data_IF_849019764982
#
_entry.id   IF_849019764982
#
_cell.length_a   1.000
_cell.length_b   1.000
_cell.length_c   1.000
_cell.angle_alpha   90.00
_cell.angle_beta   90.00
_cell.angle_gamma   90.00
#
_symmetry.space_group_name_H-M   'P 1'
#
loop_
_entity.id
_entity.type
_entity.pdbx_description
1 polymer ?
#
# COMPACT_ATOMS: atom_id res chain seq x y z
N UNK A 1 6.42 -30.64 -13.53
CA UNK A 1 6.81 -30.26 -12.02
C UNK A 1 7.38 -28.87 -12.44
N UNK A 2 6.28 -27.67 -11.60
CA UNK A 2 6.63 -26.48 -11.67
C UNK A 2 8.22 -26.07 -10.46
N UNK A 3 9.05 -25.31 -11.18
CA UNK A 3 10.69 -24.81 -10.21
C UNK A 3 10.52 -23.47 -10.34
N UNK A 4 10.51 -22.88 -9.38
CA UNK A 4 10.10 -21.44 -9.09
C UNK A 4 11.96 -21.03 -9.14
N UNK A 5 12.31 -19.90 -9.57
CA UNK A 5 13.96 -19.38 -9.28
C UNK A 5 13.80 -17.84 -9.06
N UNK A 6 15.03 -17.70 -8.35
CA UNK A 6 15.24 -16.17 -8.29
C UNK A 6 16.39 -15.93 -6.95
N UNK A 7 16.75 -14.90 -7.04
CA UNK A 7 18.10 -14.68 -5.97
C UNK A 7 17.10 -14.98 -4.66
N UNK A 8 16.39 -14.37 -4.60
CA UNK A 8 16.21 -14.59 -3.01
C UNK A 8 16.00 -16.00 -2.85
N UNK A 9 15.87 -16.93 -3.57
CA UNK A 9 15.62 -18.24 -3.10
C UNK A 9 17.18 -18.91 -3.27
N UNK A 10 18.01 -18.55 -4.16
CA UNK A 10 19.35 -19.46 -4.70
C UNK A 10 20.52 -18.62 -4.20
N UNK A 11 20.32 -17.33 -2.92
CA UNK A 11 21.48 -17.00 -2.47
C UNK A 11 22.01 -18.06 -1.12
N UNK A 12 23.54 -17.82 -1.14
CA UNK A 12 24.09 -18.50 0.05
C UNK A 12 23.12 -18.21 1.30
N UNK A 13 22.94 -17.58 1.61
CA UNK A 13 22.35 -16.87 3.20
C UNK A 13 20.72 -17.38 3.39
N UNK A 14 20.21 -17.72 2.17
CA UNK A 14 18.81 -18.02 2.16
C UNK A 14 19.21 -19.76 2.59
N UNK A 15 20.37 -19.77 1.46
CA UNK A 15 20.03 -21.57 1.62
C UNK A 15 21.00 -22.08 2.82
N UNK A 16 21.68 -21.33 3.62
CA UNK A 16 21.97 -21.70 4.61
C UNK A 16 21.00 -21.99 5.81
N UNK A 17 19.93 -21.19 5.96
CA UNK A 17 18.85 -21.06 6.96
C UNK A 17 17.94 -22.34 6.29
N UNK A 18 17.55 -22.73 4.97
CA UNK A 18 16.83 -24.10 4.76
C UNK A 18 18.30 -25.48 5.36
N UNK A 19 19.43 -25.00 5.01
CA UNK A 19 19.90 -26.06 5.24
C UNK A 19 20.61 -26.63 6.81
N UNK A 20 20.36 -25.23 7.46
CA UNK A 20 20.40 -25.77 9.03
C UNK A 20 19.08 -26.59 9.43
N UNK A 21 18.15 -25.96 9.28
CA UNK A 21 16.53 -27.13 9.41
C UNK A 21 16.40 -27.92 9.05
N UNK A 22 17.03 -28.16 7.81
CA UNK A 22 16.94 -29.63 7.06
C UNK A 22 17.94 -30.98 7.70
N UNK A 23 18.73 -30.24 8.02
CA UNK A 23 20.17 -31.14 9.14
C UNK A 23 19.77 -31.26 10.28
N UNK A 24 19.16 -30.49 10.51
CA UNK A 24 18.44 -30.90 11.97
C UNK A 24 16.78 -31.79 11.75
N UNK A 25 16.92 -32.47 10.26
CA UNK A 25 15.79 -33.28 10.29
C UNK A 25 14.27 -32.69 10.14
N UNK A 26 14.48 -31.63 9.65
CA UNK A 26 13.00 -30.32 9.77
C UNK A 26 12.63 -30.15 8.37
N UNK A 27 11.41 -30.31 7.52
CA UNK A 27 11.34 -29.57 6.37
C UNK A 27 11.38 -28.13 6.28
N UNK A 28 12.02 -27.93 5.67
CA UNK A 28 11.71 -26.08 5.04
C UNK A 28 11.10 -25.92 3.94
N UNK A 29 10.48 -24.63 3.56
CA UNK A 29 9.73 -24.12 2.32
C UNK A 29 9.35 -22.97 2.80
N UNK A 30 10.23 -22.08 1.23
CA UNK A 30 9.75 -20.55 0.88
C UNK A 30 8.26 -20.83 0.70
N UNK A 31 7.17 -19.84 1.36
CA UNK A 31 5.61 -20.09 1.51
C UNK A 31 5.12 -18.85 1.15
N UNK A 32 3.99 -19.09 0.18
CA UNK A 32 2.90 -17.41 -0.05
C UNK A 32 3.93 -16.87 -0.34
N UNK A 33 3.89 -15.44 -0.40
CA UNK A 33 3.89 -14.23 -1.15
C UNK A 33 5.35 -14.38 -2.11
N UNK A 34 5.98 -14.97 -1.48
CA UNK A 34 7.53 -15.08 -2.31
C UNK A 34 7.12 -16.00 -3.29
N UNK A 35 6.30 -17.10 -3.03
CA UNK A 35 6.37 -18.03 -4.49
C UNK A 35 5.57 -17.68 -5.18
N UNK A 36 4.27 -17.20 -4.81
CA UNK A 36 2.97 -16.74 -5.58
C UNK A 36 3.89 -15.73 -6.67
N UNK A 37 4.94 -14.45 -6.33
CA UNK A 37 5.35 -13.46 -7.25
C UNK A 37 6.44 -14.32 -8.16
N UNK A 38 7.25 -15.09 -7.28
CA UNK A 38 7.89 -15.91 -8.81
C UNK A 38 7.51 -16.68 -9.38
N UNK A 39 6.02 -17.22 -9.17
CA UNK A 39 5.41 -17.90 -10.29
C UNK A 39 4.60 -16.83 -11.25
N UNK A 40 4.43 -16.05 -10.79
CA UNK A 40 3.97 -15.01 -11.66
C UNK A 40 4.61 -13.88 -12.39
N UNK A 41 6.34 -14.01 -12.22
CA UNK A 41 7.46 -13.37 -12.78
C UNK A 41 6.99 -11.69 -12.02
N UNK A 42 6.59 -11.27 -11.11
CA UNK A 42 6.22 -10.58 -10.35
C UNK A 42 7.42 -10.22 -9.11
N UNK A 43 8.01 -8.75 -9.20
CA UNK A 43 9.18 -8.86 -8.40
C UNK A 43 8.99 -9.47 -6.39
N UNK A 44 9.89 -10.57 -5.98
CA UNK A 44 9.86 -10.91 -4.40
C UNK A 44 10.63 -10.34 -3.73
N UNK A 45 9.71 -9.70 -3.11
CA UNK A 45 10.42 -8.66 -1.93
C UNK A 45 11.18 -9.14 -0.68
N UNK A 46 10.22 -10.13 0.14
CA UNK A 46 10.84 -11.13 1.08
C UNK A 46 10.15 -12.74 0.66
N UNK A 47 11.11 -12.81 1.41
CA UNK A 47 11.52 -14.63 2.07
C UNK A 47 10.87 -15.11 3.07
N UNK A 48 9.69 -15.64 2.87
CA UNK A 48 8.74 -16.05 4.60
C UNK A 48 9.34 -17.65 4.10
N UNK A 49 9.41 -18.41 5.68
CA UNK A 49 10.27 -19.76 5.52
C UNK A 49 9.20 -20.37 6.37
N UNK A 50 8.24 -21.62 5.79
CA UNK A 50 7.61 -22.05 6.62
C UNK A 50 8.23 -23.83 7.20
N UNK A 51 8.34 -23.86 8.29
CA UNK A 51 9.04 -25.63 8.87
C UNK A 51 7.96 -26.54 9.34
N UNK A 52 8.19 -27.51 9.98
CA UNK A 52 7.74 -28.43 10.70
C UNK A 52 8.04 -28.43 12.38
N UNK A 53 9.40 -27.39 12.10
CA UNK A 53 9.76 -26.98 13.34
C UNK A 53 9.37 -26.37 14.33
N UNK A 54 9.25 -27.18 15.72
CA UNK A 54 8.71 -25.70 16.37
C UNK A 54 9.80 -24.74 16.74
N UNK A 55 9.15 -24.00 17.75
CA UNK A 55 10.26 -22.50 17.59
C UNK A 55 11.63 -22.71 18.32
N UNK A 56 11.30 -23.52 19.60
CA UNK A 56 12.73 -23.75 20.12
C UNK A 56 13.62 -25.30 19.75
N UNK A 57 13.15 -25.57 18.23
CA UNK A 57 13.76 -27.09 17.84
C UNK A 57 14.09 -25.90 16.58
N UNK A 58 13.71 -24.76 16.29
CA UNK A 58 14.17 -23.83 15.04
C UNK A 58 15.68 -22.95 15.45
N UNK A 59 15.13 -22.50 16.93
CA UNK A 59 16.49 -22.01 17.51
C UNK A 59 17.12 -22.59 17.66
N UNK A 60 17.40 -24.08 18.22
CA UNK A 60 18.09 -25.03 18.35
C UNK A 60 19.21 -25.41 16.85
N UNK A 61 18.23 -26.12 15.85
CA UNK A 61 18.89 -26.28 14.41
C UNK A 61 19.44 -24.84 13.97
N UNK A 62 19.55 -23.31 13.67
CA UNK A 62 19.91 -22.37 13.29
C UNK A 62 21.23 -22.54 14.34
N UNK A 63 21.03 -22.23 15.31
CA UNK A 63 22.36 -21.87 16.14
C UNK A 63 23.48 -22.85 16.41
N UNK A 64 23.16 -24.05 16.08
CA UNK A 64 23.70 -25.05 15.76
C UNK A 64 24.93 -25.03 14.32
N UNK A 65 24.28 -24.24 13.60
CA UNK A 65 24.97 -23.93 12.27
C UNK A 65 25.58 -22.70 12.32
N UNK A 66 25.71 -22.00 13.54
CA UNK A 66 26.05 -20.78 13.54
C UNK A 66 25.65 -19.63 13.19
N UNK A 67 24.25 -20.08 12.97
CA UNK A 67 23.36 -18.50 12.56
C UNK A 67 22.86 -17.79 13.96
N UNK A 68 22.23 -16.96 13.90
CA UNK A 68 21.52 -16.02 14.78
C UNK A 68 20.00 -16.58 14.95
N UNK A 69 19.41 -16.53 15.91
CA UNK A 69 18.22 -16.75 16.30
C UNK A 69 17.71 -15.77 17.05
N UNK A 70 16.76 -14.77 16.65
CA UNK A 70 15.70 -13.86 17.35
C UNK A 70 14.74 -13.95 17.43
N UNK A 71 13.79 -14.05 19.00
CA UNK A 71 12.61 -14.57 19.04
C UNK A 71 11.78 -13.82 19.11
N UNK A 72 11.69 -13.47 17.41
CA UNK A 72 10.32 -12.58 16.87
C UNK A 72 8.99 -12.93 16.90
N UNK A 73 8.33 -12.60 18.23
CA UNK A 73 7.18 -13.21 17.98
C UNK A 73 7.35 -14.97 18.00
N UNK A 74 7.70 -15.30 18.88
CA UNK A 74 8.04 -16.74 19.61
C UNK A 74 6.42 -17.64 19.88
N UNK A 75 6.25 -16.40 21.06
CA UNK A 75 4.19 -16.92 20.81
C UNK A 75 3.41 -17.80 20.08
N UNK A 76 3.85 -16.68 18.71
CA UNK A 76 2.82 -17.01 17.41
C UNK A 76 3.92 -18.27 17.09
N UNK A 77 4.71 -18.49 16.93
CA UNK A 77 5.59 -19.20 16.17
C UNK A 77 6.57 -19.21 15.22
N UNK A 78 7.12 -17.70 15.25
CA UNK A 78 8.01 -17.30 13.68
C UNK A 78 8.67 -17.05 14.78
N UNK A 79 10.28 -16.99 14.20
CA UNK A 79 11.82 -16.81 15.09
C UNK A 79 12.52 -16.17 13.57
N UNK A 80 12.69 -14.47 13.58
CA UNK A 80 13.66 -14.48 12.71
C UNK A 80 15.01 -15.03 12.52
N UNK A 81 15.67 -15.69 11.73
CA UNK A 81 16.89 -16.09 11.27
C UNK A 81 17.64 -14.91 11.11
N UNK A 82 18.92 -14.50 11.11
CA UNK A 82 19.84 -13.97 10.92
C UNK A 82 21.12 -14.72 10.17
N UNK A 83 21.41 -14.58 8.77
CA UNK A 83 22.26 -14.96 8.18
C UNK A 83 22.99 -14.04 7.29
N UNK A 84 24.62 -13.61 7.66
CA UNK A 84 25.25 -12.78 6.61
C UNK A 84 24.56 -11.15 7.19
N UNK A 85 23.98 -11.06 8.22
CA UNK A 85 22.97 -10.12 8.32
C UNK A 85 21.73 -9.35 8.06
N UNK A 86 21.63 -10.28 7.60
CA UNK A 86 20.37 -10.61 6.67
C UNK A 86 19.02 -11.60 7.27
N UNK A 87 18.03 -10.87 7.53
CA UNK A 87 16.43 -11.81 8.17
C UNK A 87 15.94 -12.28 7.62
N UNK A 88 15.88 -13.62 7.95
CA UNK A 88 14.62 -14.59 7.49
C UNK A 88 13.80 -14.61 8.35
N UNK A 89 12.76 -14.64 8.29
CA UNK A 89 11.76 -15.16 9.16
C UNK A 89 10.63 -16.19 8.76
N UNK A 90 11.34 -17.44 9.77
CA UNK A 90 11.41 -19.02 10.02
C UNK A 90 9.87 -19.37 10.87
N UNK A 91 8.84 -19.59 10.53
CA UNK A 91 7.58 -20.03 10.94
C UNK A 91 7.19 -21.28 11.21
N UNK A 92 6.75 -21.95 12.04
CA UNK A 92 6.25 -23.10 12.52
C UNK A 92 5.18 -23.40 11.65
N UNK A 93 4.84 -24.32 10.97
CA UNK A 93 3.44 -24.63 10.71
C UNK A 93 2.04 -24.24 11.88
N UNK A 94 0.99 -24.39 11.36
CA UNK A 94 0.39 -24.06 12.72
C UNK A 94 -1.05 -24.32 12.20
N UNK A 95 -1.81 -25.30 12.83
CA UNK A 95 -3.47 -25.15 12.18
C UNK A 95 -4.69 -24.20 13.27
N UNK A 96 -5.65 -24.09 12.23
CA UNK A 96 -6.52 -23.26 13.46
C UNK A 96 -7.00 -23.67 14.82
N UNK A 97 -7.21 -23.46 15.22
CA UNK A 97 -8.37 -23.95 16.27
C UNK A 97 -9.46 -23.16 16.35
N UNK A 98 -10.71 -23.65 16.92
CA UNK A 98 -11.45 -22.32 17.86
C UNK A 98 -11.22 -22.00 18.69
N UNK A 99 -11.72 -20.34 18.67
CA UNK A 99 -11.16 -19.43 19.20
C UNK A 99 -12.48 -19.09 19.58
N UNK A 100 -12.40 -19.05 20.70
CA UNK A 100 -13.31 -17.85 22.06
C UNK A 100 -12.84 -16.20 21.98
N UNK A 101 -12.83 -15.51 20.88
CA UNK A 101 -13.24 -14.26 21.21
C UNK A 101 -12.45 -13.15 21.40
N UNK A 102 -11.20 -13.56 21.61
CA UNK A 102 -10.04 -12.70 22.49
C UNK A 102 -8.56 -13.18 22.53
N UNK A 103 -8.43 -14.53 22.35
CA UNK A 103 -6.70 -14.83 22.42
C UNK A 103 -7.15 -15.84 21.06
N UNK A 104 -6.19 -15.84 20.28
CA UNK A 104 -5.96 -16.93 19.10
C UNK A 104 -4.29 -18.09 20.03
N UNK A 105 -5.03 -18.45 20.69
CA UNK A 105 -3.73 -19.42 20.78
C UNK A 105 -3.80 -20.56 19.42
N UNK A 106 -2.05 -20.54 18.92
CA UNK A 106 -1.81 -20.84 18.03
C UNK A 106 -2.02 -22.98 18.69
N UNK A 107 -2.20 -23.45 17.33
CA UNK A 107 -1.87 -24.91 17.14
C UNK A 107 -0.48 -25.16 16.19
N UNK A 108 0.67 -25.46 16.56
CA UNK A 108 1.35 -25.59 15.94
C UNK A 108 1.27 -27.50 15.72
N UNK A 109 1.87 -27.54 13.97
CA UNK A 109 1.36 -28.59 13.10
C UNK A 109 2.57 -29.26 12.93
N UNK A 110 2.83 -30.41 12.19
CA UNK A 110 3.48 -30.71 11.76
C UNK A 110 3.02 -31.22 10.06
N UNK A 111 1.82 -31.08 9.93
CA UNK A 111 1.24 -31.65 8.36
C UNK A 111 1.06 -29.83 7.89
N UNK A 112 2.43 -30.15 6.25
CA UNK A 112 2.12 -28.94 5.80
C UNK A 112 0.56 -28.55 5.15
N UNK A 113 -0.55 -29.33 5.09
CA UNK A 113 -1.82 -28.95 4.29
C UNK A 113 -2.69 -28.71 5.65
N UNK A 114 -2.13 -28.89 6.98
CA UNK A 114 -2.83 -28.43 7.73
C UNK A 114 -2.55 -26.65 7.95
N UNK A 115 -0.99 -25.94 7.64
CA UNK A 115 -0.73 -24.75 7.47
C UNK A 115 -1.42 -24.21 6.52
N UNK A 116 -1.47 -24.87 5.15
CA UNK A 116 -1.52 -24.64 3.81
C UNK A 116 -3.43 -24.19 3.80
N UNK A 117 -4.30 -25.51 5.16
CA UNK A 117 -5.82 -24.74 5.18
C UNK A 117 -6.06 -23.34 6.04
N UNK A 118 -4.97 -23.30 7.14
CA UNK A 118 -4.94 -22.13 7.25
C UNK A 118 -5.20 -20.63 7.18
N UNK A 119 -4.13 -20.02 5.82
CA UNK A 119 -4.06 -19.64 4.63
C UNK A 119 -5.64 -18.51 3.96
N UNK A 120 -4.97 -17.58 3.84
CA UNK A 120 -6.55 -16.93 3.26
C UNK A 120 -6.71 -17.56 1.70
N UNK A 121 -6.02 -17.19 0.65
CA UNK A 121 -6.55 -17.77 -0.60
C UNK A 121 -5.46 -18.49 -0.97
N UNK A 122 -5.86 -19.53 -2.18
CA UNK A 122 -5.20 -20.33 -2.51
C UNK A 122 -4.22 -20.16 -3.40
N UNK A 123 -3.53 -18.81 -3.95
CA UNK A 123 -2.47 -18.14 -4.47
C UNK A 123 -1.68 -17.84 -3.18
N UNK A 124 -1.75 -17.96 -2.03
CA UNK A 124 -0.63 -17.49 -1.12
C UNK A 124 -0.68 -18.68 -0.19
N UNK A 125 -1.05 -20.03 -0.47
CA UNK A 125 -0.53 -21.18 -0.30
C UNK A 125 -0.36 -22.12 -0.48
N UNK A 126 0.63 -21.06 -1.36
CA UNK A 126 1.90 -22.37 -2.16
C UNK A 126 3.42 -22.30 -1.77
N UNK A 127 3.97 -23.40 -1.82
CA UNK A 127 5.21 -23.80 -0.86
C UNK A 127 6.41 -24.00 -1.97
N UNK A 128 7.44 -23.82 -1.93
CA UNK A 128 8.56 -24.24 -2.94
C UNK A 128 9.99 -24.96 -1.90
N UNK A 129 10.43 -25.79 -1.94
CA UNK A 129 11.56 -26.27 -1.17
C UNK A 129 12.80 -25.26 -1.67
N UNK A 130 14.26 -25.98 -1.22
CA UNK A 130 15.05 -25.14 -1.49
C UNK A 130 15.78 -24.74 -3.00
N UNK A 131 15.16 -25.96 -3.51
CA UNK A 131 15.63 -26.21 -4.87
C UNK A 131 14.00 -25.74 -5.74
N UNK A 132 13.44 -24.80 -5.25
CA UNK A 132 12.91 -23.84 -6.30
C UNK A 132 11.09 -25.34 -6.21
N UNK A 133 11.00 -26.66 -6.04
CA UNK A 133 10.05 -27.58 -6.62
C UNK A 133 9.38 -26.96 -5.65
N UNK A 134 7.78 -26.51 -6.42
CA UNK A 134 6.76 -26.08 -6.05
C UNK A 134 5.70 -27.04 -5.45
N UNK A 135 5.03 -26.99 -4.42
CA UNK A 135 4.17 -27.61 -3.74
C UNK A 135 2.81 -27.12 -3.73
N UNK A 136 1.57 -28.07 -4.09
CA UNK A 136 0.35 -27.34 -3.74
C UNK A 136 -0.44 -28.25 -2.65
N UNK A 137 0.16 -27.92 -1.59
CA UNK A 137 -0.97 -29.06 -0.32
C UNK A 137 -2.66 -29.25 -0.63
N UNK A 138 -3.27 -28.63 -1.04
CA UNK A 138 -4.58 -28.02 -1.20
C UNK A 138 -5.30 -28.98 -2.89
N UNK A 139 -4.16 -29.14 -3.62
CA UNK A 139 -4.65 -29.84 -4.56
C UNK A 139 -4.12 -28.75 -6.07
N UNK A 140 -4.23 -28.81 -7.32
CA UNK A 140 -3.94 -28.39 -8.47
C UNK A 140 -4.58 -26.84 -8.35
N UNK A 141 -6.16 -27.08 -8.02
CA UNK A 141 -6.63 -26.29 -8.24
C UNK A 141 -6.19 -24.95 -7.57
N UNK A 142 -5.03 -24.92 -7.05
CA UNK A 142 -4.09 -23.58 -6.20
C UNK A 142 -3.21 -23.12 -7.38
N UNK A 143 -2.90 -23.75 -8.37
CA UNK A 143 -2.21 -23.45 -9.82
C UNK A 143 -3.22 -22.93 -10.47
N UNK A 144 -3.79 -23.71 -10.46
CA UNK A 144 -4.93 -22.99 -11.70
C UNK A 144 -5.79 -21.54 -11.13
N UNK A 145 -5.94 -21.68 -10.55
CA UNK A 145 -6.75 -20.20 -10.19
C UNK A 145 -5.32 -18.92 -9.69
N UNK A 146 -4.32 -19.74 -9.36
CA UNK A 146 -2.91 -18.79 -9.86
C UNK A 146 -2.88 -18.19 -11.12
N UNK A 147 -2.83 -19.55 -12.18
CA UNK A 147 -2.69 -18.85 -13.61
C UNK A 147 -3.61 -18.33 -14.41
N UNK A 148 -4.49 -18.63 -13.57
CA UNK A 148 -6.50 -17.62 -13.83
C UNK A 148 -6.09 -16.44 -13.04
N UNK A 149 -5.49 -15.88 -12.30
CA UNK A 149 -5.19 -15.06 -11.74
C UNK A 149 -6.31 -14.76 -10.84
N UNK A 150 -6.71 -15.78 -10.15
CA UNK A 150 -8.40 -15.37 -9.27
C UNK A 150 -7.62 -15.57 -8.12
N UNK A 151 -8.18 -14.83 -7.38
CA UNK A 151 -8.31 -14.43 -5.83
C UNK A 151 -9.42 -15.23 -5.17
N UNK A 152 -9.25 -16.50 -4.54
CA UNK A 152 -10.18 -17.46 -4.31
C UNK A 152 -9.68 -17.59 -2.64
N UNK A 153 -10.62 -17.86 -1.89
CA UNK A 153 -10.47 -17.95 -0.45
C UNK A 153 -10.32 -19.87 -0.37
N UNK A 154 -9.91 -20.16 0.34
CA UNK A 154 -9.49 -21.73 1.11
C UNK A 154 -10.64 -22.35 1.86
N UNK A 155 -11.02 -23.41 1.36
CA UNK A 155 -12.76 -23.60 1.92
C UNK A 155 -13.65 -22.44 1.67
N UNK A 156 -14.97 -22.80 2.80
CA UNK A 156 -15.93 -21.24 2.77
C UNK A 156 -15.36 -20.59 2.97
N UNK A 157 -15.92 -19.33 2.24
CA UNK A 157 -15.32 -17.59 2.22
C UNK A 157 -16.04 -17.44 3.47
N UNK A 158 -17.23 -17.52 3.89
CA UNK A 158 -17.97 -17.16 5.07
C UNK A 158 -16.61 -17.25 6.19
N UNK A 159 -17.03 -18.66 6.71
CA UNK A 159 -16.31 -19.34 7.65
C UNK A 159 -14.52 -18.33 7.77
N UNK A 160 -14.22 -18.22 6.65
CA UNK A 160 -12.67 -17.88 6.54
C UNK A 160 -12.61 -16.30 7.15
N UNK A 161 -13.76 -15.52 6.27
CA UNK A 161 -14.22 -14.39 7.06
C UNK A 161 -14.40 -14.24 8.12
N UNK A 162 -15.08 -15.01 8.21
CA UNK A 162 -15.56 -14.78 10.08
C UNK A 162 -14.50 -15.11 11.34
N UNK A 163 -13.47 -15.94 10.80
CA UNK A 163 -11.93 -16.24 11.62
C UNK A 163 -11.28 -14.64 11.66
N UNK A 164 -11.19 -13.62 10.34
CA UNK A 164 -10.84 -12.95 10.29
C UNK A 164 -11.25 -11.61 9.27
N UNK A 165 -11.87 -10.86 10.19
CA UNK A 165 -12.66 -9.84 8.74
C UNK A 165 -12.04 -9.21 8.39
N UNK A 166 -10.50 -9.15 8.59
CA UNK A 166 -9.62 -8.22 8.01
C UNK A 166 -9.02 -8.72 6.17
N UNK A 167 -9.68 -10.29 6.06
CA UNK A 167 -9.46 -10.56 5.12
C UNK A 167 -10.40 -10.37 3.64
N UNK A 168 -11.56 -9.91 4.29
CA UNK A 168 -12.47 -9.07 3.49
C UNK A 168 -11.47 -8.08 2.02
N UNK A 169 -10.80 -6.88 3.09
CA UNK A 169 -10.09 -6.27 2.31
C UNK A 169 -8.90 -6.68 1.97
N UNK A 170 -8.39 -7.85 2.36
CA UNK A 170 -7.14 -8.37 1.66
C UNK A 170 -7.69 -9.00 0.63
N UNK A 171 -9.13 -9.70 0.15
CA UNK A 171 -9.36 -10.17 -0.79
C UNK A 171 -9.42 -8.91 -1.80
N UNK A 172 -10.03 -7.83 -1.62
CA UNK A 172 -9.97 -6.85 -2.69
C UNK A 172 -8.37 -6.30 -2.95
N UNK A 173 -7.93 -5.79 -1.84
CA UNK A 173 -6.26 -6.00 -1.66
C UNK A 173 -5.49 -6.76 -3.13
N UNK A 174 -5.59 -8.42 -2.84
CA UNK A 174 -4.68 -8.89 -3.69
C UNK A 174 -5.53 -9.35 -5.49
N UNK A 175 -7.04 -9.13 -5.19
CA UNK A 175 -7.48 -8.61 -6.33
C UNK A 175 -7.00 -7.82 -7.29
N UNK A 176 -6.92 -6.40 -6.39
CA UNK A 176 -6.39 -5.45 -7.60
C UNK A 176 -4.79 -5.60 -7.90
N UNK A 177 -3.75 -6.42 -7.13
CA UNK A 177 -2.65 -6.20 -6.99
C UNK A 177 -2.39 -7.67 -8.36
N UNK A 178 -3.00 -9.01 -7.87
CA UNK A 178 -3.43 -10.27 -8.67
C UNK A 178 -4.19 -10.17 -9.10
N UNK A 179 -5.48 -10.22 -9.33
CA UNK A 179 -6.08 -10.66 -9.94
C UNK A 179 -6.03 -10.14 -11.64
N UNK A 180 -6.82 -11.09 -12.64
CA UNK A 180 -7.23 -10.93 -13.83
C UNK A 180 -8.64 -9.79 -13.85
N UNK A 181 -8.00 -8.29 -14.76
CA UNK A 181 -9.29 -7.79 -14.46
C UNK A 181 -10.61 -8.08 -15.24
N UNK A 182 -10.16 -8.73 -16.48
CA UNK A 182 -10.69 -9.04 -17.15
C UNK A 182 -12.21 -10.26 -16.97
N UNK A 183 -11.44 -11.53 -15.70
CA UNK A 183 -12.09 -12.34 -15.44
C UNK A 183 -12.89 -11.96 -14.40
N UNK A 184 -12.86 -10.70 -13.85
CA UNK A 184 -13.96 -9.67 -12.63
C UNK A 184 -13.90 -10.66 -11.19
N UNK A 185 -14.67 -10.47 -10.63
CA UNK A 185 -14.81 -10.60 -9.09
C UNK A 185 -15.90 -12.22 -9.43
N UNK A 186 -15.76 -13.26 -8.60
CA UNK A 186 -16.24 -14.48 -8.28
C UNK A 186 -17.62 -14.03 -6.92
N UNK A 187 -18.78 -13.89 -8.21
CA UNK A 187 -20.19 -13.42 -7.37
C UNK A 187 -20.17 -14.22 -6.31
N UNK A 188 -19.57 -15.60 -5.42
CA UNK A 188 -19.99 -16.34 -4.51
C UNK A 188 -19.40 -15.97 -3.53
N UNK A 189 -17.98 -15.50 -3.60
CA UNK A 189 -16.88 -14.73 -2.95
C UNK A 189 -17.30 -13.23 -2.58
N UNK A 190 -18.38 -12.07 -3.43
CA UNK A 190 -18.78 -11.11 -2.93
C UNK A 190 -20.47 -11.51 -2.31
N UNK A 191 -20.97 -12.26 -2.53
CA UNK A 191 -21.74 -12.83 -2.14
C UNK A 191 -21.70 -12.92 -0.17
N UNK A 192 -20.90 -14.30 0.10
CA UNK A 192 -20.03 -14.46 1.39
C UNK A 192 -19.68 -13.31 1.95
N UNK A 193 -19.12 -12.34 1.20
CA UNK A 193 -18.60 -10.67 1.97
C UNK A 193 -19.40 -9.77 2.20
N UNK A 194 -20.66 -9.92 1.29
CA UNK A 194 -21.83 -9.02 1.84
C UNK A 194 -22.56 -9.21 2.88
N UNK A 195 -22.44 -10.89 3.21
CA UNK A 195 -23.34 -11.40 4.36
C UNK A 195 -22.51 -11.31 5.63
N UNK A 196 -21.12 -10.56 5.26
CA UNK A 196 -20.08 -10.62 6.85
C UNK A 196 -19.71 -9.06 7.05
N UNK A 197 -20.74 -8.09 6.49
CA UNK A 197 -20.32 -6.49 6.70
C UNK A 197 -20.03 -6.27 7.82
N UNK A 198 -21.02 -6.27 8.86
CA UNK A 198 -21.04 -5.99 10.23
C UNK A 198 -19.53 -6.63 11.08
N UNK A 199 -18.82 -7.51 10.70
CA UNK A 199 -17.45 -7.62 11.04
C UNK A 199 -16.41 -7.16 11.14
N UNK A 200 -16.55 -6.06 10.13
CA UNK A 200 -15.58 -5.12 9.89
C UNK A 200 -15.57 -3.67 10.97
N UNK A 201 -16.74 -3.58 11.57
CA UNK A 201 -17.09 -2.81 12.86
C UNK A 201 -16.17 -3.31 13.94
N UNK A 202 -15.54 -4.69 14.42
CA UNK A 202 -14.97 -5.15 14.87
C UNK A 202 -13.51 -5.00 15.27
N UNK A 203 -12.77 -4.81 13.92
CA UNK A 203 -11.58 -4.56 13.27
C UNK A 203 -11.29 -3.23 13.63
N UNK A 204 -9.52 -3.65 13.88
CA UNK A 204 -8.66 -2.12 14.52
C UNK A 204 -8.80 -1.62 13.04
N UNK A 205 -8.51 0.31 13.98
CA UNK A 205 -8.71 1.32 12.25
C UNK A 205 -7.22 1.21 11.81
N UNK A 206 -6.21 0.68 12.65
CA UNK A 206 -4.93 0.60 12.05
C UNK A 206 -4.89 -0.46 11.58
N UNK A 207 -5.19 -1.63 11.40
CA UNK A 207 -5.27 -2.72 10.61
C UNK A 207 -5.67 -2.36 9.03
N UNK A 208 -7.17 -1.57 9.32
CA UNK A 208 -8.06 -0.94 8.66
C UNK A 208 -7.01 -0.37 7.63
N UNK A 209 -6.53 0.80 7.77
CA UNK A 209 -5.53 1.71 7.51
C UNK A 209 -5.36 0.98 6.78
N UNK A 210 -3.81 0.27 7.20
CA UNK A 210 -2.90 -0.29 6.09
C UNK A 210 -3.45 -1.08 5.49
N UNK A 211 -4.11 -2.09 5.38
CA UNK A 211 -4.73 -2.81 4.02
C UNK A 211 -5.64 -2.06 3.06
N UNK A 212 -5.99 -0.26 3.23
CA UNK A 212 -6.17 0.11 2.90
C UNK A 212 -5.41 1.23 1.63
N UNK A 213 -4.46 1.58 2.79
CA UNK A 213 -3.23 2.15 1.49
C UNK A 213 -2.56 1.52 1.32
N UNK A 214 -2.50 -0.28 1.46
CA UNK A 214 -1.80 -1.10 0.64
C UNK A 214 -2.88 -1.31 -0.38
N UNK A 215 -4.16 -1.25 -0.83
CA UNK A 215 -4.74 -1.42 -1.98
C UNK A 215 -4.30 -0.46 -2.61
N UNK A 216 -4.79 0.87 -2.57
CA UNK A 216 -4.49 1.98 -3.21
C UNK A 216 -3.57 2.32 -3.58
N UNK A 217 -1.68 1.30 -2.94
CA UNK A 217 -1.10 1.33 -3.83
C UNK A 217 -0.91 0.72 -5.27
N UNK A 218 -2.04 -0.79 -5.14
CA UNK A 218 -2.07 -1.26 -6.33
C UNK A 218 -1.68 -0.51 -7.53
N UNK A 219 -1.37 -0.96 -8.67
CA UNK A 219 -1.32 -0.37 -9.76
C UNK A 219 -2.57 0.42 -10.47
N UNK A 220 -3.65 -0.57 -10.53
CA UNK A 220 -4.77 -0.32 -10.77
C UNK A 220 -5.98 -0.66 -9.25
N UNK A 221 -6.13 0.19 -8.63
CA UNK A 221 -7.26 -0.49 -7.86
C UNK A 221 -8.48 -0.15 -8.09
N UNK A 222 -9.05 0.34 -9.15
CA UNK A 222 -10.19 1.16 -9.30
C UNK A 222 -11.56 0.10 -9.48
N UNK A 223 -11.19 -1.12 -10.24
CA UNK A 223 -12.20 -2.12 -10.48
C UNK A 223 -12.23 -2.91 -8.71
N UNK A 224 -11.47 -3.22 -7.92
CA UNK A 224 -11.54 -3.44 -6.62
C UNK A 224 -11.95 -2.50 -5.41
N UNK A 225 -11.99 -1.41 -5.72
CA UNK A 225 -12.91 -0.24 -4.61
C UNK A 225 -14.02 -0.21 -5.37
N UNK A 226 -14.15 -0.17 -6.64
CA UNK A 226 -15.77 -0.16 -7.02
C UNK A 226 -16.51 -1.43 -6.74
N UNK A 227 -16.20 -2.59 -6.24
CA UNK A 227 -16.64 -3.78 -6.28
C UNK A 227 -16.83 -3.54 -4.50
N UNK A 228 -15.82 -3.18 -3.94
CA UNK A 228 -15.95 -2.83 -2.44
C UNK A 228 -17.29 -1.62 -2.16
N UNK A 229 -17.68 -0.78 -3.54
CA UNK A 229 -18.60 0.33 -3.20
C UNK A 229 -20.21 -0.39 -3.92
N UNK A 230 -20.23 -1.44 -4.25
CA UNK A 230 -21.07 -1.98 -4.99
C UNK A 230 -21.82 -2.79 -3.78
N UNK A 231 -20.37 -4.07 -3.02
CA UNK A 231 -20.80 -4.96 -2.08
C UNK A 231 -21.30 -4.17 -0.42
N UNK A 232 -20.72 -3.05 -0.46
CA UNK A 232 -21.03 -2.23 1.16
C UNK A 232 -19.90 -2.11 1.84
N UNK A 233 -18.69 -2.83 1.47
CA UNK A 233 -17.89 -2.69 2.08
C UNK A 233 -16.60 -1.21 2.28
N UNK A 234 -16.67 -0.58 1.19
CA UNK A 234 -16.37 0.90 0.68
C UNK A 234 -16.84 1.56 2.21
N UNK A 235 -17.98 1.93 2.02
CA UNK A 235 -19.39 2.72 3.04
C UNK A 235 -18.70 2.30 4.66
N UNK A 236 -18.69 1.16 4.68
CA UNK A 236 -18.10 0.60 6.46
C UNK A 236 -16.73 1.00 6.74
N UNK A 237 -15.95 1.23 6.25
CA UNK A 237 -14.26 1.30 6.06
C UNK A 237 -14.26 2.89 5.61
N UNK A 238 -14.46 3.21 4.74
CA UNK A 238 -14.34 5.06 4.35
C UNK A 238 -15.63 5.46 4.36
N UNK A 239 -15.95 6.05 4.87
CA UNK A 239 -17.57 6.66 5.47
C UNK A 239 -17.77 7.89 4.34
N UNK A 240 -18.24 7.94 3.31
CA UNK A 240 -18.54 9.36 2.11
C UNK A 240 -17.38 9.02 1.35
N UNK A 241 -16.81 7.77 1.18
CA UNK A 241 -15.84 7.37 -0.45
C UNK A 241 -16.29 7.46 -1.77
N UNK A 242 -15.76 8.09 -2.59
CA UNK A 242 -16.54 8.00 -3.89
C UNK A 242 -15.42 7.01 -4.57
N UNK A 243 -15.73 5.82 -5.43
CA UNK A 243 -14.98 5.58 -6.32
C UNK A 243 -14.78 5.84 -7.71
N UNK A 244 -15.41 6.91 -7.76
CA UNK A 244 -15.99 7.31 -9.35
C UNK A 244 -14.55 8.05 -10.02
N UNK A 245 -14.32 8.82 -9.24
CA UNK A 245 -12.57 9.80 -9.81
C UNK A 245 -11.35 8.71 -9.90
N UNK A 246 -11.21 7.33 -9.34
CA UNK A 246 -10.10 6.70 -9.17
C UNK A 246 -9.86 5.93 -10.23
N UNK A 247 -10.71 5.62 -11.36
CA UNK A 247 -10.42 5.42 -12.72
C UNK A 247 -9.64 6.11 -13.52
N UNK A 248 -10.07 7.13 -13.70
CA UNK A 248 -9.48 8.68 -14.36
C UNK A 248 -8.21 8.74 -13.98
N UNK A 249 -8.24 9.11 -12.62
CA UNK A 249 -7.04 9.00 -12.05
C UNK A 249 -5.55 8.14 -12.21
N UNK A 250 -6.37 7.47 -12.14
CA UNK A 250 -4.78 5.89 -12.59
C UNK A 250 -4.42 6.14 -13.84
N UNK A 251 -5.27 6.69 -14.88
CA UNK A 251 -4.89 7.03 -16.39
C UNK A 251 -3.97 7.96 -16.26
N UNK A 252 -4.56 8.90 -15.53
CA UNK A 252 -3.53 10.25 -15.65
C UNK A 252 -2.40 10.11 -14.89
N UNK A 253 -2.16 9.22 -13.84
CA UNK A 253 -1.27 9.34 -13.40
C UNK A 253 0.08 8.26 -14.13
N UNK A 254 -0.79 7.04 -14.70
CA UNK A 254 0.08 6.95 -15.94
C UNK A 254 1.00 7.45 -17.05
N UNK A 255 -0.19 8.57 -17.52
CA UNK A 255 0.16 9.57 -18.59
C UNK A 255 1.24 9.91 -18.58
N UNK A 256 1.22 10.61 -16.95
CA UNK A 256 1.78 11.59 -16.66
C UNK A 256 3.11 11.41 -16.25
N UNK A 257 3.39 9.71 -15.94
CA UNK A 257 4.52 9.11 -15.03
C UNK A 257 4.49 9.13 -13.76
N UNK A 258 3.34 9.47 -13.06
CA UNK A 258 3.77 9.70 -11.60
C UNK A 258 3.00 8.76 -10.93
N UNK A 259 4.15 8.28 -9.97
CA UNK A 259 3.59 6.64 -9.05
C UNK A 259 2.64 6.47 -8.97
N UNK A 260 1.65 5.71 -8.31
CA UNK A 260 0.76 5.52 -7.68
C UNK A 260 0.94 6.18 -5.73
N UNK A 261 0.19 6.71 -5.60
CA UNK A 261 0.48 7.19 -4.38
C UNK A 261 -1.25 7.48 -3.50
N UNK A 262 -0.94 6.33 -2.90
CA UNK A 262 -2.57 6.10 -1.61
C UNK A 262 -3.43 7.70 -1.11
N UNK A 263 -2.51 8.53 -0.69
CA UNK A 263 -2.84 9.60 -0.11
C UNK A 263 -3.78 10.30 -1.10
N UNK A 264 -2.98 10.75 -2.24
CA UNK A 264 -3.44 11.09 -3.53
C UNK A 264 -5.04 10.56 -3.88
N UNK A 265 -4.99 9.40 -3.96
CA UNK A 265 -5.96 8.53 -4.19
C UNK A 265 -7.15 8.60 -3.26
N UNK A 266 -7.10 8.54 -1.98
CA UNK A 266 -7.76 8.98 -0.71
C UNK A 266 -8.26 9.96 -1.09
N UNK A 267 -7.66 11.40 -1.47
CA UNK A 267 -8.44 12.61 -1.55
C UNK A 267 -9.36 12.56 -3.01
N UNK A 268 -8.67 12.12 -4.00
CA UNK A 268 -9.79 11.46 -5.51
C UNK A 268 -11.08 10.82 -5.04
N UNK A 269 -10.53 10.21 -4.11
CA UNK A 269 -12.29 9.56 -3.52
C UNK A 269 -13.31 10.31 -2.56
N UNK A 270 -12.70 11.54 -2.41
CA UNK A 270 -13.20 12.47 -1.58
C UNK A 270 -12.75 12.47 0.20
N UNK A 271 -11.65 12.05 0.53
CA UNK A 271 -11.56 11.91 1.87
C UNK A 271 -10.89 12.94 2.50
N UNK A 272 -11.25 14.24 2.98
CA UNK A 272 -10.18 15.17 3.29
C UNK A 272 -9.64 15.37 4.73
N UNK A 273 -10.19 14.25 5.61
CA UNK A 273 -9.63 14.16 6.86
C UNK A 273 -8.97 12.98 7.18
N UNK A 274 -8.44 12.44 8.19
CA UNK A 274 -8.55 11.24 8.92
C UNK A 274 -9.68 10.30 8.93
N UNK A 275 -10.17 9.42 8.07
CA UNK A 275 -11.40 8.98 8.22
C UNK A 275 -11.30 7.81 9.45
N UNK A 276 -10.69 7.65 10.48
CA UNK A 276 -10.50 6.51 10.89
C UNK A 276 -9.40 5.30 10.64
N UNK A 277 -8.24 5.95 9.99
CA UNK A 277 -7.31 5.00 9.81
C UNK A 277 -6.43 4.77 9.81
N UNK A 278 -5.98 5.92 11.32
CA UNK A 278 -5.09 6.36 12.18
C UNK A 278 -3.73 6.53 11.39
N UNK A 279 -4.26 7.29 10.27
CA UNK A 279 -2.94 8.69 9.58
C UNK A 279 -2.09 8.84 10.59
N UNK A 280 -0.81 9.35 9.95
CA UNK A 280 0.29 9.60 10.86
C UNK A 280 -0.10 11.14 10.96
N UNK A 281 0.76 11.89 11.75
CA UNK A 281 0.55 13.59 11.58
C UNK A 281 1.14 13.95 10.19
N UNK A 282 2.26 13.35 9.91
CA UNK A 282 2.93 13.76 8.46
C UNK A 282 1.93 13.42 7.00
N UNK A 283 0.89 12.28 7.39
CA UNK A 283 -0.40 12.00 6.09
C UNK A 283 -1.30 12.76 6.17
N UNK A 284 -1.83 13.11 7.59
CA UNK A 284 -2.66 13.95 7.90
C UNK A 284 -2.58 15.64 7.22
N UNK A 285 -1.17 16.05 7.60
CA UNK A 285 -1.05 17.35 6.88
C UNK A 285 -0.73 17.46 5.23
N UNK A 286 -0.38 16.06 5.08
CA UNK A 286 -0.58 15.71 2.89
C UNK A 286 -1.55 16.05 2.55
N UNK A 287 -2.42 15.26 3.36
CA UNK A 287 -3.70 15.53 2.70
C UNK A 287 -4.58 16.49 3.01
N UNK A 288 -4.42 17.56 4.03
CA UNK A 288 -4.58 18.97 4.27
C UNK A 288 -4.37 19.64 2.92
N UNK A 289 -3.30 19.89 2.82
CA UNK A 289 -2.40 20.71 1.89
C UNK A 289 -2.68 20.47 0.84
N UNK A 290 -2.65 18.83 0.04
CA UNK A 290 -3.11 18.56 -1.06
C UNK A 290 -4.89 19.30 -1.04
N UNK A 291 -5.75 18.84 -0.30
CA UNK A 291 -6.82 19.77 -0.36
C UNK A 291 -7.18 21.13 -0.70
N UNK A 292 -6.06 21.67 0.13
CA UNK A 292 -5.88 23.04 -0.33
C UNK A 292 -5.35 23.19 -1.39
N UNK A 293 -4.55 22.72 -2.12
CA UNK A 293 -4.15 23.27 -3.38
C UNK A 293 -5.49 22.70 -4.09
N UNK A 294 -5.97 21.95 -4.47
CA UNK A 294 -6.92 21.51 -4.90
C UNK A 294 -8.48 22.76 -5.04
N UNK A 295 -8.59 23.24 -3.46
CA UNK A 295 -9.60 24.46 -3.79
C UNK A 295 -8.32 25.63 -4.45
N UNK A 296 -7.48 25.64 -4.24
CA UNK A 296 -7.18 26.77 -4.83
C UNK A 296 -6.82 27.36 -6.49
N UNK A 297 -8.08 28.51 -6.56
CA UNK A 297 -8.27 28.99 -8.05
C UNK A 297 -6.96 29.67 -8.97
N UNK A 298 -5.69 29.43 -8.30
CA UNK A 298 -4.93 30.13 -8.87
C UNK A 298 -4.48 28.91 -10.76
N UNK A 299 -3.66 29.93 -10.70
CA UNK A 299 -3.20 29.14 -12.39
C UNK A 299 -2.08 28.34 -11.83
N UNK A 300 -1.63 26.97 -12.81
CA UNK A 300 -0.58 26.16 -12.76
C UNK A 300 0.59 26.56 -11.93
N UNK A 301 1.29 27.90 -12.51
CA UNK A 301 2.54 28.33 -12.24
C UNK A 301 2.23 28.43 -11.05
N UNK A 302 1.36 29.44 -10.14
CA UNK A 302 0.89 29.28 -9.54
C UNK A 302 0.32 28.65 -8.36
N UNK A 303 0.28 27.30 -8.37
CA UNK A 303 0.30 26.69 -7.69
C UNK A 303 1.64 25.70 -7.38
N UNK A 304 2.18 25.71 -8.59
CA UNK A 304 3.31 24.74 -8.21
C UNK A 304 4.43 26.24 -7.43
N UNK A 305 4.70 27.76 -7.19
CA UNK A 305 4.84 28.65 -6.36
C UNK A 305 4.62 27.95 -5.05
N UNK A 306 3.26 27.90 -4.90
CA UNK A 306 2.51 28.24 -3.45
C UNK A 306 2.62 26.43 -2.55
N UNK A 307 2.98 25.48 -3.52
CA UNK A 307 2.87 24.28 -2.94
C UNK A 307 3.50 23.06 -3.06
N UNK A 308 4.83 23.97 -4.01
CA UNK A 308 5.83 23.11 -4.25
C UNK A 308 5.18 22.66 -5.82
N UNK A 309 6.32 21.39 -6.72
CA UNK A 309 5.53 20.80 -7.65
C UNK A 309 4.77 19.70 -7.10
N UNK A 310 5.47 18.89 -6.54
CA UNK A 310 4.64 17.31 -6.23
C UNK A 310 3.18 17.65 -5.59
N UNK A 311 3.04 18.34 -4.68
CA UNK A 311 1.86 18.73 -4.09
C UNK A 311 0.83 19.34 -5.28
N UNK A 312 1.37 20.17 -6.17
CA UNK A 312 0.57 20.85 -6.94
C UNK A 312 0.12 20.05 -8.64
N UNK A 313 1.17 19.15 -8.34
CA UNK A 313 0.89 17.73 -9.81
C UNK A 313 -0.39 16.85 -8.87
N UNK A 314 0.16 16.44 -7.69
CA UNK A 314 -0.86 15.93 -7.03
C UNK A 314 -2.23 16.18 -7.35
N UNK A 315 -2.75 17.77 -6.93
CA UNK A 315 -3.67 18.16 -6.75
C UNK A 315 -4.48 18.48 -8.41
N UNK A 316 -4.04 19.24 -8.97
CA UNK A 316 -3.87 19.11 -10.39
C UNK A 316 -4.39 17.33 -11.35
N UNK A 317 -3.86 16.74 -10.70
CA UNK A 317 -4.06 15.22 -11.45
C UNK A 317 -5.41 14.90 -10.63
N UNK A 318 -5.78 14.97 -9.22
CA UNK A 318 -7.29 15.07 -9.15
C UNK A 318 -8.47 15.85 -9.31
N UNK A 319 -8.14 16.95 -9.70
CA UNK A 319 -8.99 18.06 -10.21
C UNK A 319 -9.38 17.22 -11.62
N UNK A 320 -7.96 16.70 -12.39
CA UNK A 320 -8.98 16.92 -13.99
C UNK A 320 -9.51 14.98 -13.45
N UNK A 321 -9.13 14.48 -13.00
CA UNK A 321 -9.62 13.26 -12.29
C UNK A 321 -11.23 13.17 -12.11
N UNK A 322 -11.55 14.01 -11.01
CA UNK A 322 -12.82 14.52 -10.69
C UNK A 322 -13.48 15.05 -11.94
N UNK A 323 -13.13 16.02 -12.11
CA UNK A 323 -13.80 16.59 -13.82
C UNK A 323 -14.14 15.83 -15.22
N UNK A 324 -13.35 14.78 -14.97
CA UNK A 324 -13.34 13.98 -16.39
C UNK A 324 -12.64 14.84 -17.27
N UNK A 325 -11.21 15.67 -17.04
CA UNK A 325 -10.93 16.25 -18.35
C UNK A 325 -9.22 15.83 -18.33
N UNK A 326 -8.81 15.85 -19.91
CA UNK A 326 -7.37 15.70 -20.37
C UNK A 326 -6.39 16.27 -19.12
N UNK A 327 -5.33 15.82 -19.18
CA UNK A 327 -4.47 16.76 -18.40
C UNK A 327 -3.38 16.67 -19.43
N UNK A 328 -2.70 18.04 -20.16
CA UNK A 328 -1.51 17.93 -21.04
C UNK A 328 0.49 18.00 -20.27
N UNK A 329 1.03 17.99 -21.02
CA UNK A 329 2.01 17.95 -20.24
C UNK A 329 2.26 19.55 -20.22
N UNK A 330 1.97 20.75 -20.43
CA UNK A 330 2.19 22.03 -20.30
C UNK A 330 1.65 22.49 -19.36
N UNK A 331 0.45 21.51 -18.61
CA UNK A 331 -0.19 22.22 -17.22
C UNK A 331 1.14 21.87 -16.38
N UNK A 332 1.72 20.78 -16.32
CA UNK A 332 2.43 19.85 -15.49
C UNK A 332 3.69 20.93 -15.66
N UNK A 333 4.72 21.26 -16.67
CA UNK A 333 5.35 21.97 -17.41
C UNK A 333 5.40 23.92 -16.06
N UNK A 334 4.00 24.04 -16.22
CA UNK A 334 3.85 24.96 -15.48
C UNK A 334 3.99 24.99 -14.27
N UNK A 335 3.66 24.12 -13.69
CA UNK A 335 4.02 24.12 -12.31
C UNK A 335 5.37 23.71 -12.05
N UNK A 336 6.12 22.89 -12.44
CA UNK A 336 7.39 22.85 -12.34
C UNK A 336 7.93 24.44 -12.51
N UNK A 337 7.76 25.41 -13.61
CA UNK A 337 7.98 26.60 -13.42
C UNK A 337 8.06 27.37 -12.41
N UNK A 338 6.90 27.46 -11.91
CA UNK A 338 5.99 27.91 -10.98
C UNK A 338 7.26 27.53 -9.66
N UNK A 339 6.97 26.68 -9.42
CA UNK A 339 7.76 25.85 -8.00
C UNK A 339 9.23 25.76 -8.31
N UNK A 340 9.74 26.90 -9.25
CA UNK A 340 11.50 27.42 -8.92
C UNK A 340 11.39 28.53 -9.44
N UNK A 341 10.19 29.43 -9.15
CA UNK A 341 10.21 31.11 -8.83
C UNK A 341 10.67 31.46 -7.69
N UNK A 342 11.38 32.60 -7.32
CA UNK A 342 11.47 33.11 -5.76
C UNK A 342 10.77 34.68 -6.04
N UNK A 343 10.00 34.85 -5.11
CA UNK A 343 9.56 36.08 -4.58
C UNK A 343 10.62 37.60 -4.78
N UNK A 344 11.12 38.42 -5.50
CA UNK A 344 12.61 39.03 -5.72
C UNK A 344 12.29 40.13 -4.89
N UNK A 345 11.96 39.91 -3.86
CA UNK A 345 11.59 41.46 -2.54
C UNK A 345 11.55 40.79 -1.57
N UNK A 346 11.99 41.31 -0.51
CA UNK A 346 11.77 41.10 0.91
C UNK A 346 10.99 42.15 1.80
N UNK A 347 11.54 41.65 3.11
CA UNK A 347 10.81 42.92 3.98
C UNK A 347 11.83 44.05 4.70
N UNK A 348 13.33 43.45 4.45
CA UNK A 348 14.42 44.48 4.80
C UNK A 348 13.76 45.52 2.97
N UNK A 349 13.61 45.71 2.17
CA UNK A 349 13.30 46.44 1.07
C UNK A 349 12.24 47.03 0.81
N UNK A 350 11.32 47.33 2.00
CA UNK A 350 9.86 47.64 2.23
C UNK A 350 10.40 48.98 3.67
N UNK A 351 11.78 48.51 4.27
CA UNK A 351 11.63 49.12 6.08
C UNK A 351 12.82 49.79 5.49
N UNK A 352 12.51 51.09 6.85
CA UNK A 352 11.80 51.41 7.43
C UNK A 352 10.41 52.15 7.17
N UNK A 353 9.97 52.48 5.64
CA UNK A 353 8.77 52.86 5.56
C UNK A 353 7.66 52.30 5.68
N UNK A 354 7.18 51.03 6.32
CA UNK A 354 6.42 50.41 6.32
C UNK A 354 6.87 49.18 7.38
N UNK A 355 6.25 48.73 8.71
CA UNK A 355 6.34 48.16 9.86
C UNK A 355 5.95 47.41 10.15
N UNK A 356 5.41 46.56 11.02
CA UNK A 356 4.65 45.58 11.68
C UNK A 356 3.32 44.89 10.51
N UNK A 357 2.28 45.01 10.89
CA UNK A 357 1.12 44.47 9.95
C UNK A 357 1.27 45.10 8.80
N UNK A 358 1.29 46.28 8.47
CA UNK A 358 1.43 47.03 7.54
C UNK A 358 2.27 46.59 6.40
N UNK A 359 3.10 45.80 6.81
CA UNK A 359 4.15 45.79 5.81
C UNK A 359 4.17 44.06 5.68
N UNK A 360 3.84 43.27 6.50
CA UNK A 360 3.25 41.93 5.96
C UNK A 360 2.18 41.98 4.94
N UNK A 361 0.94 42.93 4.96
CA UNK A 361 0.10 43.31 3.91
C UNK A 361 0.53 43.67 2.73
N UNK A 362 1.52 45.05 2.60
CA UNK A 362 1.83 45.35 1.22
C UNK A 362 2.59 43.94 0.71
N UNK A 363 3.47 43.36 1.67
CA UNK A 363 4.18 42.08 0.91
C UNK A 363 3.17 41.22 0.45
N UNK A 364 2.41 40.64 1.16
CA UNK A 364 1.54 39.93 0.24
C UNK A 364 0.40 40.28 -0.60
N UNK A 365 0.10 41.73 -0.66
CA UNK A 365 -0.15 42.18 -1.65
C UNK A 365 0.76 42.34 -3.10
N UNK A 366 1.89 42.43 -3.20
CA UNK A 366 2.94 42.83 -4.01
C UNK A 366 3.06 41.08 -4.69
N UNK A 367 3.44 40.50 -3.81
CA UNK A 367 3.42 38.55 -4.35
C UNK A 367 1.98 38.20 -4.98
N UNK A 368 1.03 38.70 -4.35
CA UNK A 368 -0.05 38.04 -5.25
C UNK A 368 -0.32 39.19 -6.79
N UNK A 369 -0.07 40.01 -7.28
CA UNK A 369 0.29 40.73 -7.89
C UNK A 369 1.61 40.11 -9.08
N UNK A 370 2.79 39.92 -8.31
CA UNK A 370 3.69 39.60 -9.31
C UNK A 370 3.08 37.55 -9.88
N UNK A 371 1.92 37.04 -8.91
CA UNK A 371 1.77 35.59 -9.46
C UNK A 371 0.79 36.23 -10.65
N UNK A 372 0.02 37.11 -10.19
CA UNK A 372 -1.34 37.60 -11.46
C UNK A 372 -0.20 38.01 -12.43
N UNK A 373 0.97 38.64 -12.68
CA UNK A 373 1.62 38.79 -14.07
C UNK A 373 2.44 37.41 -14.36
N UNK A 374 1.89 35.86 -14.18
CA UNK A 374 2.69 35.25 -14.31
C UNK A 374 4.00 35.37 -14.30
N UNK A 375 4.44 36.18 -13.59
CA UNK A 375 5.87 35.90 -12.54
C UNK A 375 6.69 36.90 -12.96
N UNK A 376 6.22 37.85 -14.33
CA UNK A 376 6.99 39.04 -15.11
C UNK A 376 7.52 40.17 -14.51
N UNK A 377 6.74 40.43 -13.47
CA UNK A 377 7.15 41.97 -12.83
C UNK A 377 8.56 41.59 -12.06
N UNK A 378 9.52 42.59 -12.40
CA UNK A 378 10.60 42.64 -11.76
C UNK A 378 11.02 43.28 -10.41
N UNK A 379 11.98 43.16 -9.45
CA UNK A 379 12.24 43.74 -8.49
C UNK A 379 11.96 45.21 -8.14
N UNK A 380 12.35 45.87 -9.51
CA UNK A 380 12.15 47.21 -9.59
C UNK A 380 10.24 47.54 -9.85
N UNK A 381 10.21 46.78 -10.68
CA UNK A 381 8.63 47.17 -10.83
C UNK A 381 7.77 46.69 -9.42
N UNK A 382 8.57 46.26 -9.03
CA UNK A 382 7.31 45.79 -7.42
C UNK A 382 7.54 46.97 -6.36
N UNK A 383 9.07 47.40 -6.15
CA UNK A 383 9.13 48.55 -5.05
C UNK A 383 8.88 49.81 -5.34
N UNK A 384 8.48 50.44 -7.14
CA UNK A 384 7.89 51.47 -7.45
C UNK A 384 6.72 51.49 -7.34
N UNK A 385 5.80 50.02 -7.14
CA UNK A 385 4.38 49.91 -6.99
C UNK A 385 4.04 50.16 -5.53
N UNK A 386 5.55 49.37 -4.56
CA UNK A 386 5.17 49.72 -3.03
C UNK A 386 5.60 50.92 -2.86
N UNK A 387 5.97 51.85 -3.25
CA UNK A 387 6.24 53.41 -3.02
C UNK A 387 4.94 53.93 -3.22
N UNK A 388 3.86 53.35 -4.27
CA UNK A 388 2.67 54.49 -4.58
C UNK A 388 1.28 54.03 -3.59
N UNK A 389 1.48 52.90 -2.98
CA UNK A 389 0.61 52.26 -2.16
C UNK A 389 0.76 52.99 -0.96
#
# INVERSE_FOLDING_TARGET
>A
MIVVKGTWLSEPRAQAVFHALETAGHRAFAVGGCVRNALLGAPVEDLDIATDALPDETIAAVESAGLKAVPTGKEHGTITVVSDGEGYEVTTFRADMETDGRRATVRFSQDLTEDARRRDFTINALYADKSGRVTAPLGSEQLEDLSARRVRFIGQAEDRIREDYLRILRYFRFSAWYGDPEAGFDPDELAAIAECLDGLEILSRERVGAETKKLLTAQDPARAVAAMAQVGVLTRVLLGADPRALGPLVELEEAAGIRPDPLRRLVAMGVSHDPGLRLSKKEVRRIETLVAAIADGGNNAALGYKYGSDTAKDALLVRHASLGMPLGPEALNAIDRGAQMVFPINAADLMPGLSGAALGEALSALEAEWIASDFNLTREDLLDRAKRA
#
